data_IF_910548514487
#
_entry.id   IF_910548514487
#
_cell.length_a   1.000
_cell.length_b   1.000
_cell.length_c   1.000
_cell.angle_alpha   90.00
_cell.angle_beta   90.00
_cell.angle_gamma   90.00
#
_symmetry.space_group_name_H-M   'P 1'
#
loop_
_entity.id
_entity.type
_entity.pdbx_description
1 polymer ?
#
# COMPACT_ATOMS: atom_id res chain seq x y z
N UNK A 1 3.06 54.61 -19.19
CA UNK A 1 3.61 53.44 -19.07
C UNK A 1 3.77 52.94 -18.27
N UNK A 2 2.87 52.24 -17.69
CA UNK A 2 3.19 51.65 -16.47
C UNK A 2 3.50 49.79 -17.04
N UNK A 3 4.66 48.94 -16.70
CA UNK A 3 4.53 48.29 -16.68
C UNK A 3 3.98 47.71 -15.56
N UNK A 4 2.74 47.01 -15.22
CA UNK A 4 2.64 45.80 -14.21
C UNK A 4 2.85 44.57 -14.37
N UNK A 5 4.12 44.37 -14.07
CA UNK A 5 4.95 43.06 -13.50
C UNK A 5 4.46 42.79 -12.33
N UNK A 6 3.75 41.96 -11.95
CA UNK A 6 3.58 41.45 -10.67
C UNK A 6 4.42 40.42 -10.63
N UNK A 7 5.76 41.14 -9.87
CA UNK A 7 7.10 40.23 -9.82
C UNK A 7 6.62 39.60 -8.37
N UNK A 8 7.11 38.29 -8.66
CA UNK A 8 7.08 37.20 -6.86
C UNK A 8 7.95 38.15 -6.51
N UNK A 9 7.04 38.95 -5.14
CA UNK A 9 7.66 39.88 -4.37
C UNK A 9 8.99 39.17 -3.05
N UNK A 10 9.15 38.58 -2.97
CA UNK A 10 9.94 37.27 -2.71
C UNK A 10 11.34 36.35 -2.87
N UNK A 11 12.34 37.28 -2.46
CA UNK A 11 13.11 36.30 -3.07
C UNK A 11 13.38 34.71 -3.26
N UNK A 12 12.91 34.02 -2.26
CA UNK A 12 12.21 32.88 -1.75
C UNK A 12 11.27 32.17 -3.01
N UNK A 13 10.10 33.81 -3.48
CA UNK A 13 9.12 32.80 -4.48
C UNK A 13 9.83 32.76 -5.95
N UNK A 14 10.64 33.76 -5.69
CA UNK A 14 11.65 33.85 -7.36
C UNK A 14 12.44 32.58 -7.22
N UNK A 15 13.00 32.24 -6.44
CA UNK A 15 13.72 31.12 -6.39
C UNK A 15 13.08 29.91 -6.68
N UNK A 16 11.72 29.41 -6.22
CA UNK A 16 11.20 28.29 -5.96
C UNK A 16 10.20 28.21 -7.76
N UNK A 17 9.96 29.47 -8.46
CA UNK A 17 9.47 29.68 -9.62
C UNK A 17 10.47 29.25 -10.71
N UNK A 18 11.89 29.44 -10.03
CA UNK A 18 13.17 28.83 -11.50
C UNK A 18 13.27 27.77 -11.34
N UNK A 19 12.76 26.62 -10.11
CA UNK A 19 12.62 25.41 -10.17
C UNK A 19 11.56 24.47 -10.07
N UNK A 20 10.58 25.86 -10.49
CA UNK A 20 9.39 24.17 -10.49
C UNK A 20 9.67 22.94 -11.86
N UNK A 21 9.29 22.07 -10.99
CA UNK A 21 8.63 20.95 -12.64
C UNK A 21 8.26 21.62 -13.44
N UNK A 22 8.71 20.78 -14.73
CA UNK A 22 8.46 21.50 -16.20
C UNK A 22 6.72 21.24 -16.33
N UNK A 23 6.27 20.28 -15.79
CA UNK A 23 4.96 19.76 -15.92
C UNK A 23 4.06 20.91 -14.68
N UNK A 24 4.60 21.24 -14.29
CA UNK A 24 4.18 22.36 -13.10
C UNK A 24 4.33 23.81 -13.60
N UNK A 25 5.33 24.11 -14.21
CA UNK A 25 5.43 25.22 -15.48
C UNK A 25 4.70 25.55 -16.40
N UNK A 26 4.06 24.19 -16.97
CA UNK A 26 3.09 24.24 -18.17
C UNK A 26 1.48 24.20 -17.67
N UNK A 27 1.21 23.83 -16.52
CA UNK A 27 0.16 23.93 -16.02
C UNK A 27 -0.92 25.19 -16.13
N UNK A 28 -1.80 25.35 -16.31
CA UNK A 28 -2.52 26.68 -16.14
C UNK A 28 -3.05 26.50 -14.73
N UNK A 29 -3.46 28.23 -14.41
CA UNK A 29 -4.25 27.86 -12.95
C UNK A 29 -5.35 26.93 -12.42
N UNK A 30 -5.98 26.94 -13.19
CA UNK A 30 -7.05 26.05 -13.31
C UNK A 30 -6.97 24.34 -12.61
N UNK A 31 -6.31 24.07 -13.46
CA UNK A 31 -5.03 22.58 -13.02
C UNK A 31 -4.64 22.75 -11.86
N UNK A 32 -3.43 23.81 -11.73
CA UNK A 32 -2.55 23.59 -10.34
C UNK A 32 -3.43 23.83 -8.72
N UNK A 33 -4.57 24.34 -9.29
CA UNK A 33 -5.53 24.95 -8.17
C UNK A 33 -6.92 23.40 -7.72
N UNK A 34 -7.03 22.76 -9.00
CA UNK A 34 -7.77 21.38 -9.00
C UNK A 34 -6.52 20.16 -8.29
N UNK A 35 -5.39 20.83 -8.97
CA UNK A 35 -4.90 19.46 -7.84
C UNK A 35 -4.37 20.03 -6.32
N UNK A 36 -4.42 20.85 -6.07
CA UNK A 36 -4.54 21.77 -4.27
C UNK A 36 -5.47 20.74 -3.77
N UNK A 37 -6.55 21.24 -4.78
CA UNK A 37 -8.03 20.89 -3.94
C UNK A 37 -7.70 18.97 -3.58
N UNK A 38 -7.38 18.36 -4.75
CA UNK A 38 -7.72 17.18 -4.46
C UNK A 38 -6.35 16.43 -3.51
N UNK A 39 -5.26 17.41 -3.47
CA UNK A 39 -4.34 17.24 -2.23
C UNK A 39 -4.61 17.22 -1.29
N UNK A 40 -5.21 18.51 -0.91
CA UNK A 40 -6.46 18.96 0.67
C UNK A 40 -7.29 17.77 0.42
N UNK A 41 -8.14 17.61 0.04
CA UNK A 41 -9.20 16.69 0.20
C UNK A 41 -8.35 15.15 0.51
N UNK A 42 -7.51 14.76 -0.24
CA UNK A 42 -6.90 13.32 -0.04
C UNK A 42 -6.04 12.85 1.54
N UNK A 43 -5.18 14.67 2.01
CA UNK A 43 -4.44 14.52 3.08
C UNK A 43 -6.01 14.74 4.32
N UNK A 44 -7.18 14.95 3.80
CA UNK A 44 -8.29 15.56 5.09
C UNK A 44 -8.64 14.04 5.18
N UNK A 45 -9.08 13.57 3.70
CA UNK A 45 -9.42 11.93 4.21
C UNK A 45 -8.94 11.18 4.97
N UNK A 46 -7.30 11.06 4.79
CA UNK A 46 -5.87 10.62 5.43
C UNK A 46 -6.62 10.89 6.87
N UNK A 47 -6.19 12.07 7.32
CA UNK A 47 -6.57 12.74 8.70
C UNK A 47 -7.47 11.82 9.55
N UNK A 48 -8.81 12.14 8.85
CA UNK A 48 -9.69 11.37 9.71
C UNK A 48 -9.83 9.97 9.70
N UNK A 49 -9.11 8.82 8.49
CA UNK A 49 -8.52 7.35 8.62
C UNK A 49 -7.93 7.34 10.06
N UNK A 50 -6.69 8.01 9.78
CA UNK A 50 -5.54 7.71 10.83
C UNK A 50 -6.01 7.96 12.14
N UNK A 51 -6.73 9.31 12.57
CA UNK A 51 -7.96 9.40 13.80
C UNK A 51 -8.29 8.18 14.49
N UNK A 52 -9.03 7.55 13.67
CA UNK A 52 -9.43 6.23 13.83
C UNK A 52 -8.74 4.55 14.38
N UNK A 53 -8.10 5.08 13.19
CA UNK A 53 -7.26 3.43 13.31
C UNK A 53 -6.22 3.64 14.20
N UNK A 54 -5.68 4.93 14.64
CA UNK A 54 -4.55 5.30 15.78
C UNK A 54 -4.92 3.82 17.02
N UNK A 55 -6.33 3.80 17.68
CA UNK A 55 -6.21 2.82 18.37
C UNK A 55 -6.10 1.55 17.84
N UNK A 56 -5.76 1.60 16.98
CA UNK A 56 -5.31 -0.46 16.37
C UNK A 56 -4.06 -0.42 16.65
N UNK A 57 -3.28 -1.01 17.49
CA UNK A 57 -1.90 -1.74 17.85
C UNK A 57 -1.69 -2.39 16.66
N UNK A 58 -0.82 -2.81 15.89
CA UNK A 58 -0.51 -4.13 15.15
C UNK A 58 -0.69 -5.30 15.44
N UNK A 59 -0.33 -6.31 15.57
CA UNK A 59 -0.62 -7.59 15.74
C UNK A 59 0.53 -7.77 16.35
N UNK A 60 1.81 -7.99 16.41
CA UNK A 60 2.96 -7.53 17.36
C UNK A 60 2.71 -6.98 18.67
N UNK A 61 2.55 -5.75 18.21
CA UNK A 61 2.45 -4.68 19.45
C UNK A 61 1.22 -5.36 20.43
N UNK A 62 0.22 -5.71 20.04
CA UNK A 62 -1.13 -6.30 20.61
C UNK A 62 -0.64 -7.85 21.24
N UNK A 63 0.32 -8.75 20.42
CA UNK A 63 0.46 -9.92 21.50
C UNK A 63 1.75 -9.41 22.15
N UNK A 64 2.20 -8.54 21.99
CA UNK A 64 3.49 -8.26 23.37
C UNK A 64 2.70 -8.14 24.61
N UNK A 65 1.57 -7.00 24.52
CA UNK A 65 0.39 -6.60 25.79
C UNK A 65 -0.02 -8.39 25.74
N UNK A 66 -0.52 -8.91 25.34
CA UNK A 66 -1.28 -9.79 25.52
C UNK A 66 -0.56 -11.21 26.26
N UNK A 67 0.98 -11.09 25.57
CA UNK A 67 1.64 -12.21 26.26
C UNK A 67 2.45 -11.79 27.05
N UNK A 68 3.22 -10.62 27.82
CA UNK A 68 3.92 -10.24 28.67
C UNK A 68 3.04 -10.91 29.85
N UNK A 69 2.00 -11.02 30.23
CA UNK A 69 1.36 -11.80 31.55
C UNK A 69 1.44 -12.91 31.98
N UNK A 70 1.94 -13.32 30.38
CA UNK A 70 2.59 -15.24 30.46
C UNK A 70 4.00 -15.92 30.87
N UNK A 71 4.76 -14.94 30.87
CA UNK A 71 6.16 -14.53 31.38
C UNK A 71 6.63 -14.77 32.71
N UNK A 72 7.41 -15.80 33.01
CA UNK A 72 8.28 -15.96 34.27
C UNK A 72 8.61 -14.25 34.77
N UNK A 73 8.47 -14.29 36.38
CA UNK A 73 9.43 -12.83 36.27
C UNK A 73 11.04 -12.71 35.87
N UNK A 74 12.04 -13.83 35.48
CA UNK A 74 12.68 -14.01 34.80
C UNK A 74 12.99 -13.37 33.42
N UNK A 75 12.15 -13.90 32.61
CA UNK A 75 11.44 -13.94 31.66
C UNK A 75 11.39 -12.57 31.10
N UNK A 76 10.21 -11.97 31.78
CA UNK A 76 9.60 -10.25 32.01
C UNK A 76 10.62 -9.58 31.66
N UNK A 77 11.77 -9.68 32.48
CA UNK A 77 12.93 -8.73 32.87
C UNK A 77 13.71 -8.89 31.87
N UNK A 78 13.99 -10.05 31.05
CA UNK A 78 15.05 -10.20 29.72
C UNK A 78 14.33 -9.35 28.62
N UNK A 79 12.84 -9.33 28.23
CA UNK A 79 12.04 -8.90 27.48
C UNK A 79 11.92 -9.74 25.96
N UNK A 80 10.89 -9.71 25.34
CA UNK A 80 10.82 -10.53 23.99
C UNK A 80 11.98 -10.88 22.70
N UNK A 81 12.53 -9.35 22.76
CA UNK A 81 13.74 -9.25 22.21
C UNK A 81 15.15 -9.93 22.54
N UNK A 82 14.98 -10.56 23.74
CA UNK A 82 16.03 -11.61 24.35
C UNK A 82 15.74 -12.78 24.42
N UNK A 83 14.32 -13.37 24.20
CA UNK A 83 13.98 -14.31 24.39
C UNK A 83 13.42 -15.23 22.98
N UNK A 84 14.02 -16.51 23.05
CA UNK A 84 13.93 -17.47 21.96
C UNK A 84 13.33 -18.96 22.69
N UNK A 85 12.15 -19.38 21.71
CA UNK A 85 11.82 -20.86 21.63
C UNK A 85 12.26 -21.42 21.06
N UNK A 86 12.60 -22.66 22.49
CA UNK A 86 13.48 -23.77 21.78
C UNK A 86 12.76 -24.66 21.90
N UNK A 87 12.60 -25.65 21.10
CA UNK A 87 11.84 -26.96 20.57
C UNK A 87 12.73 -27.80 20.04
N UNK A 88 12.49 -28.81 21.52
CA UNK A 88 13.23 -30.52 21.19
C UNK A 88 12.51 -31.07 20.39
N UNK A 89 12.83 -31.56 19.18
CA UNK A 89 12.36 -32.56 18.32
C UNK A 89 12.81 -33.55 18.23
N UNK A 90 12.09 -34.75 18.05
CA UNK A 90 12.73 -36.61 18.02
C UNK A 90 12.13 -37.36 16.86
N UNK A 91 13.30 -37.45 15.82
CA UNK A 91 12.40 -38.03 14.64
C UNK A 91 13.05 -39.66 14.61
N UNK A 92 12.16 -40.58 14.75
CA UNK A 92 12.72 -42.15 15.01
C UNK A 92 12.90 -42.77 13.66
N UNK A 93 13.66 -43.24 12.99
CA UNK A 93 14.12 -43.57 11.62
C UNK A 93 14.30 -45.32 11.50
N UNK A 94 13.18 -45.99 10.96
CA UNK A 94 13.00 -47.23 10.81
C UNK A 94 14.03 -47.99 9.60
N UNK A 95 15.35 -48.21 9.90
CA UNK A 95 15.97 -48.79 8.38
C UNK A 95 15.04 -49.79 7.96
N UNK A 96 15.18 -50.36 6.89
CA UNK A 96 14.73 -51.21 5.87
C UNK A 96 15.84 -52.72 6.44
N UNK A 97 15.48 -53.25 7.37
CA UNK A 97 16.30 -54.42 8.46
C UNK A 97 15.74 -54.58 9.29
N UNK A 98 17.04 -55.49 9.85
CA UNK A 98 17.05 -56.10 11.54
C UNK A 98 17.46 -55.23 12.19
N UNK A 99 18.03 -53.76 11.97
CA UNK A 99 18.69 -52.43 12.91
C UNK A 99 17.72 -52.09 13.93
N UNK A 100 18.33 -51.68 14.58
CA UNK A 100 17.32 -50.78 15.96
C UNK A 100 16.42 -49.59 15.39
N UNK A 101 15.94 -49.01 15.59
CA UNK A 101 15.47 -47.52 15.23
C UNK A 101 16.34 -46.71 15.50
N UNK A 102 16.67 -45.95 15.16
CA UNK A 102 17.57 -44.36 15.25
C UNK A 102 16.72 -43.48 15.71
N UNK A 103 17.05 -43.16 16.73
CA UNK A 103 16.07 -41.41 17.51
C UNK A 103 17.55 -40.83 17.12
N UNK A 104 16.81 -39.56 16.52
CA UNK A 104 18.01 -38.15 16.12
C UNK A 104 16.89 -37.53 16.68
N UNK A 105 17.39 -36.76 17.78
CA UNK A 105 17.38 -35.55 18.86
C UNK A 105 17.63 -34.19 17.97
N UNK A 106 16.82 -33.00 17.48
CA UNK A 106 17.03 -32.08 16.67
C UNK A 106 16.67 -30.95 17.80
N UNK A 107 16.89 -29.93 17.58
CA UNK A 107 16.60 -28.69 18.59
C UNK A 107 16.51 -27.14 16.92
N UNK A 108 15.02 -26.68 17.33
CA UNK A 108 14.84 -25.75 16.71
C UNK A 108 14.48 -24.28 17.49
N UNK A 109 15.01 -23.44 17.08
CA UNK A 109 15.10 -21.91 17.72
C UNK A 109 13.83 -21.09 16.49
N UNK A 110 13.41 -20.46 17.33
CA UNK A 110 12.83 -19.51 17.21
C UNK A 110 12.53 -17.98 18.02
N UNK A 111 12.20 -16.99 17.46
CA UNK A 111 11.89 -15.42 18.14
C UNK A 111 10.97 -16.34 19.27
N UNK A 112 10.31 -15.64 20.19
CA UNK A 112 9.64 -16.66 21.47
C UNK A 112 8.62 -15.78 20.22
N UNK A 113 7.90 -14.62 20.78
CA UNK A 113 7.03 -13.49 20.54
C UNK A 113 6.63 -14.27 18.94
N UNK A 114 7.22 -14.31 18.04
CA UNK A 114 6.63 -15.42 17.23
C UNK A 114 6.25 -16.26 17.00
N UNK A 115 6.90 -17.22 18.00
CA UNK A 115 6.03 -18.29 17.91
C UNK A 115 5.03 -18.65 18.75
N UNK A 116 4.71 -17.67 20.05
CA UNK A 116 3.55 -17.51 20.24
C UNK A 116 2.41 -17.00 19.78
N UNK A 117 2.58 -16.17 18.86
CA UNK A 117 1.93 -15.31 17.91
C UNK A 117 0.91 -16.65 16.38
N UNK A 118 2.67 -17.53 16.28
CA UNK A 118 1.47 -18.56 15.64
C UNK A 118 0.69 -19.68 16.56
N UNK A 119 0.50 -19.12 18.04
CA UNK A 119 -0.26 -20.52 18.52
C UNK A 119 0.18 -21.51 18.68
N UNK A 120 -0.05 -22.55 19.78
CA UNK A 120 0.27 -23.66 19.16
C UNK A 120 -1.01 -24.94 19.31
N UNK A 121 -0.03 -26.22 19.00
CA UNK A 121 -0.75 -27.10 18.39
C UNK A 121 -1.98 -27.57 19.68
N UNK A 122 -3.14 -28.04 19.83
CA UNK A 122 -3.48 -28.52 20.89
C UNK A 122 -3.27 -30.19 21.01
N UNK A 123 -2.53 -31.34 20.11
CA UNK A 123 -2.81 -32.78 20.36
C UNK A 123 -1.32 -32.74 20.49
N UNK A 124 -0.34 -32.84 20.51
CA UNK A 124 1.00 -32.74 20.90
C UNK A 124 1.76 -32.33 21.86
N UNK A 125 1.77 -32.40 22.60
CA UNK A 125 3.13 -32.04 23.88
C UNK A 125 4.06 -31.74 23.65
N UNK A 126 4.83 -30.83 23.99
CA UNK A 126 6.12 -30.81 23.87
C UNK A 126 7.29 -31.63 24.52
N UNK A 127 8.17 -32.37 23.84
CA UNK A 127 9.50 -33.04 24.36
C UNK A 127 9.92 -32.43 25.91
N UNK A 128 10.49 -32.83 26.86
CA UNK A 128 10.87 -32.35 27.97
C UNK A 128 12.47 -31.49 27.41
N UNK A 129 12.91 -30.14 28.03
CA UNK A 129 13.76 -29.03 27.28
C UNK A 129 13.33 -28.21 26.66
N UNK A 130 11.77 -28.62 25.75
CA UNK A 130 11.42 -27.61 25.21
C UNK A 130 11.07 -25.94 25.95
N UNK A 131 10.73 -24.87 25.76
CA UNK A 131 10.57 -23.58 26.29
C UNK A 131 11.01 -22.51 25.88
N UNK A 132 10.72 -21.69 26.58
CA UNK A 132 11.37 -20.19 26.81
C UNK A 132 12.98 -20.38 27.66
N UNK A 133 13.67 -19.80 26.24
CA UNK A 133 15.52 -19.80 27.05
C UNK A 133 15.75 -18.43 26.45
N UNK A 134 16.91 -17.82 27.11
CA UNK A 134 17.45 -16.66 27.05
C UNK A 134 18.38 -16.53 25.20
N UNK A 135 18.35 -15.98 24.83
CA UNK A 135 18.85 -15.85 23.18
C UNK A 135 20.19 -16.58 23.19
N UNK A 136 20.31 -17.70 22.35
CA UNK A 136 21.60 -18.64 22.71
C UNK A 136 21.93 -19.30 23.75
N UNK A 137 21.29 -19.45 25.01
CA UNK A 137 21.24 -20.21 25.75
C UNK A 137 20.31 -21.58 26.03
N UNK A 138 20.20 -22.22 26.49
CA UNK A 138 19.66 -23.56 26.67
C UNK A 138 18.81 -23.66 27.86
N UNK A 139 19.09 -22.82 29.01
CA UNK A 139 18.58 -23.19 30.63
C UNK A 139 17.48 -22.51 29.94
N UNK A 140 16.07 -23.32 30.30
CA UNK A 140 14.74 -23.16 30.74
C UNK A 140 14.40 -21.91 31.73
N UNK A 141 14.20 -20.70 31.03
CA UNK A 141 13.47 -19.69 31.69
C UNK A 141 11.78 -20.31 32.43
N UNK A 142 11.38 -21.03 31.96
CA UNK A 142 10.06 -21.19 32.13
C UNK A 142 9.74 -22.45 32.61
N UNK A 143 9.42 -23.57 33.57
CA UNK A 143 9.44 -24.89 33.59
C UNK A 143 8.23 -25.81 33.35
N UNK A 144 7.51 -25.63 32.65
CA UNK A 144 6.90 -26.00 31.69
C UNK A 144 6.10 -25.75 30.22
N UNK A 145 6.78 -26.40 29.53
CA UNK A 145 6.46 -25.73 27.69
C UNK A 145 4.90 -25.89 27.73
N UNK A 146 4.53 -27.12 28.03
CA UNK A 146 2.95 -27.65 27.84
C UNK A 146 1.88 -26.19 28.26
N UNK A 147 2.43 -26.27 29.73
CA UNK A 147 1.47 -25.24 30.69
C UNK A 147 1.47 -23.66 29.88
N UNK A 148 2.75 -23.43 29.35
CA UNK A 148 3.24 -22.14 28.66
C UNK A 148 2.17 -22.32 27.44
N UNK A 149 2.44 -22.96 26.40
CA UNK A 149 1.04 -23.47 25.52
C UNK A 149 -0.27 -23.65 25.70
N UNK A 150 -0.90 -23.95 26.78
CA UNK A 150 -2.15 -24.23 27.52
C UNK A 150 -2.48 -22.91 27.76
N UNK A 151 -1.44 -22.15 28.68
CA UNK A 151 -2.16 -20.27 28.79
C UNK A 151 -2.17 -19.40 27.40
N UNK A 152 -1.30 -19.83 26.37
CA UNK A 152 -1.65 -19.05 25.20
C UNK A 152 -2.54 -19.35 24.78
N UNK A 153 -2.84 -20.41 24.80
CA UNK A 153 -3.98 -21.18 24.20
C UNK A 153 -5.34 -20.52 24.31
N UNK A 154 -5.55 -20.40 26.10
CA UNK A 154 -6.40 -20.15 26.57
C UNK A 154 -6.65 -18.28 26.34
N UNK A 155 -5.29 -17.62 26.20
CA UNK A 155 -5.35 -15.93 26.04
C UNK A 155 -5.76 -15.93 24.76
N UNK A 156 -5.77 -16.70 23.51
CA UNK A 156 -6.39 -16.18 22.75
C UNK A 156 -6.51 -15.33 21.55
N UNK A 157 -4.86 -15.07 21.80
CA UNK A 157 -5.06 -13.15 21.32
C UNK A 157 -5.09 -13.19 19.83
N UNK A 158 -4.88 -14.32 18.93
CA UNK A 158 -5.75 -14.03 17.75
C UNK A 158 -7.20 -14.07 17.24
N UNK A 159 -8.03 -14.18 18.19
CA UNK A 159 -9.41 -14.08 18.56
C UNK A 159 -9.51 -12.89 19.11
N UNK A 160 -9.08 -12.01 20.27
CA UNK A 160 -9.28 -11.39 21.09
C UNK A 160 -8.94 -9.94 19.10
N UNK A 161 -7.70 -10.44 18.59
CA UNK A 161 -7.90 -9.06 18.02
C UNK A 161 -8.45 -9.05 16.84
N UNK A 162 -9.08 -10.23 16.01
CA UNK A 162 -10.13 -10.41 15.18
C UNK A 162 -11.33 -9.22 15.96
N UNK A 163 -11.79 -9.86 16.78
CA UNK A 163 -12.23 -9.11 17.96
C UNK A 163 -12.42 -7.59 17.60
N UNK A 164 -11.39 -7.36 18.40
CA UNK A 164 -11.11 -5.36 17.88
C UNK A 164 -10.78 -5.26 16.57
N UNK A 165 -10.68 -5.78 15.60
CA UNK A 165 -10.58 -5.23 13.88
C UNK A 165 -11.84 -4.95 14.02
N UNK A 166 -13.03 -5.90 14.43
CA UNK A 166 -14.44 -6.41 13.95
C UNK A 166 -15.40 -4.88 15.04
N UNK A 167 -14.71 -4.81 16.12
CA UNK A 167 -15.03 -3.12 16.46
C UNK A 167 -15.05 -2.32 16.54
N UNK A 168 -13.79 -1.85 15.41
CA UNK A 168 -12.80 -1.16 14.78
C UNK A 168 -13.67 -0.69 13.66
N UNK A 169 -13.28 -1.62 12.75
CA UNK A 169 -13.76 -1.31 11.32
C UNK A 169 -15.11 -1.52 11.66
N UNK A 170 -16.33 -0.49 11.68
CA UNK A 170 -17.19 -0.46 11.53
C UNK A 170 -18.08 0.21 10.07
N UNK A 171 -19.13 0.41 10.08
CA UNK A 171 -19.75 0.99 8.51
C UNK A 171 -19.31 2.28 8.18
N UNK A 172 -19.12 3.14 9.36
CA UNK A 172 -18.39 4.73 9.21
C UNK A 172 -16.83 4.60 8.68
N UNK A 173 -16.28 3.42 9.00
CA UNK A 173 -15.02 3.21 8.85
C UNK A 173 -14.66 2.88 7.42
N UNK A 174 -15.88 1.63 7.06
CA UNK A 174 -15.34 1.76 5.47
C UNK A 174 -16.00 2.75 4.62
N UNK A 175 -17.06 3.56 4.70
CA UNK A 175 -17.48 4.50 4.07
C UNK A 175 -16.23 5.74 4.05
N UNK A 176 -15.69 5.91 5.54
CA UNK A 176 -14.39 6.89 5.49
C UNK A 176 -13.32 6.50 4.25
N UNK A 177 -13.40 4.97 4.42
CA UNK A 177 -12.01 4.02 3.58
C UNK A 177 -12.68 4.32 2.57
N UNK A 178 -13.69 4.07 1.72
CA UNK A 178 -14.28 4.29 0.17
C UNK A 178 -13.86 5.67 -0.25
N UNK A 179 -13.96 6.99 0.66
CA UNK A 179 -13.98 8.27 0.44
C UNK A 179 -12.46 8.38 0.24
N UNK A 180 -11.55 7.96 0.79
CA UNK A 180 -10.09 8.07 0.99
C UNK A 180 -9.28 7.71 -0.27
N UNK A 181 -9.99 6.10 -0.70
CA UNK A 181 -9.68 5.67 -1.84
C UNK A 181 -9.95 6.82 -2.99
N UNK A 182 -11.02 7.10 -2.86
CA UNK A 182 -11.92 8.14 -4.15
C UNK A 182 -11.03 9.30 -4.44
N UNK A 183 -10.59 9.47 -2.97
CA UNK A 183 -10.01 11.39 -3.18
C UNK A 183 -8.28 10.62 -3.13
N UNK A 184 -7.83 9.54 -3.36
CA UNK A 184 -6.31 9.29 -3.49
C UNK A 184 -6.44 9.12 -4.96
N UNK A 185 -7.70 8.44 -6.06
CA UNK A 185 -7.56 8.20 -7.36
C UNK A 185 -7.81 9.73 -7.94
N UNK A 186 -8.63 10.10 -7.54
CA UNK A 186 -9.08 11.90 -8.22
C UNK A 186 -7.36 12.44 -8.01
N UNK A 187 -6.50 12.58 -6.99
CA UNK A 187 -5.53 13.15 -6.84
C UNK A 187 -4.58 12.51 -8.09
N UNK A 188 -4.54 11.12 -7.97
CA UNK A 188 -3.57 10.43 -8.73
C UNK A 188 -4.51 10.72 -10.52
N UNK A 189 -5.26 11.05 -10.68
CA UNK A 189 -5.80 11.54 -11.77
C UNK A 189 -5.52 12.71 -12.63
N UNK A 190 -5.27 13.67 -11.37
CA UNK A 190 -4.98 15.24 -11.97
C UNK A 190 -3.35 14.95 -12.14
N UNK A 191 -2.60 14.32 -11.43
CA UNK A 191 -1.46 13.96 -11.61
C UNK A 191 -1.00 13.01 -12.74
N UNK A 192 -1.53 12.58 -13.21
CA UNK A 192 -1.27 11.91 -14.82
C UNK A 192 -1.48 12.52 -15.93
N UNK A 193 -2.76 13.28 -15.55
CA UNK A 193 -3.39 14.52 -16.36
C UNK A 193 -2.23 15.57 -16.74
N UNK A 194 -1.53 16.29 -15.96
CA UNK A 194 -0.61 17.08 -15.45
C UNK A 194 0.72 16.54 -16.39
N UNK A 195 1.25 15.54 -16.27
CA UNK A 195 2.29 14.49 -16.47
C UNK A 195 2.04 14.43 -17.88
N UNK A 196 1.15 14.07 -18.61
CA UNK A 196 0.85 13.50 -19.98
C UNK A 196 0.83 11.96 -20.07
N UNK A 197 0.16 11.43 -18.99
CA UNK A 197 -0.09 10.05 -18.67
C UNK A 197 -1.03 9.79 -19.52
N UNK A 198 -1.99 10.37 -19.03
CA UNK A 198 -3.49 10.23 -19.37
C UNK A 198 -3.73 12.01 -20.72
N UNK A 199 -4.44 11.23 -21.71
CA UNK A 199 -5.26 12.38 -22.51
C UNK A 199 -6.76 12.87 -21.64
N UNK A 200 -7.17 14.65 -22.31
CA UNK A 200 -8.06 14.69 -21.79
C UNK A 200 -9.61 14.39 -22.09
N UNK A 201 -9.65 14.11 -23.00
CA UNK A 201 -10.99 12.92 -23.20
C UNK A 201 -10.84 11.84 -22.03
N UNK A 202 -10.08 10.88 -22.30
CA UNK A 202 -9.83 9.81 -20.93
C UNK A 202 -9.55 10.31 -19.46
N UNK A 203 -9.09 11.68 -18.85
CA UNK A 203 -9.01 12.20 -17.95
C UNK A 203 -10.78 12.33 -17.62
N UNK A 204 -11.13 13.15 -18.93
CA UNK A 204 -12.94 13.72 -18.38
C UNK A 204 -13.51 12.19 -18.60
N UNK A 205 -13.74 11.34 -18.86
CA UNK A 205 -14.49 9.89 -18.55
C UNK A 205 -14.17 9.07 -17.45
N UNK A 206 -12.41 9.36 -17.09
CA UNK A 206 -12.03 8.19 -15.83
C UNK A 206 -12.89 9.21 -14.37
N UNK A 207 -12.75 10.30 -14.57
CA UNK A 207 -13.47 11.51 -13.53
C UNK A 207 -15.08 11.26 -13.23
N UNK A 208 -15.33 10.82 -14.05
CA UNK A 208 -16.68 10.30 -14.00
C UNK A 208 -17.19 9.46 -12.56
N UNK A 209 -16.46 8.43 -12.72
CA UNK A 209 -15.77 7.35 -11.32
C UNK A 209 -16.31 8.32 -10.38
N UNK A 210 -15.66 8.84 -9.91
CA UNK A 210 -15.21 9.92 -8.48
C UNK A 210 -16.04 10.42 -8.71
N UNK A 211 -17.06 11.02 -9.34
CA UNK A 211 -17.62 12.28 -8.63
C UNK A 211 -19.48 11.99 -9.14
N UNK A 212 -19.79 10.72 -9.47
CA UNK A 212 -21.31 10.43 -9.61
C UNK A 212 -21.95 11.14 -10.48
N UNK A 213 -21.57 11.82 -11.17
CA UNK A 213 -22.05 12.75 -12.50
C UNK A 213 -22.00 12.25 -14.04
N UNK A 214 -23.05 11.92 -14.22
CA UNK A 214 -22.99 11.17 -15.52
C UNK A 214 -23.15 12.69 -16.66
N UNK A 215 -21.90 12.96 -16.57
CA UNK A 215 -21.55 13.83 -17.87
C UNK A 215 -21.97 13.52 -19.36
N UNK A 216 -22.46 14.20 -19.77
CA UNK A 216 -22.69 13.22 -21.56
C UNK A 216 -21.67 13.46 -22.26
N UNK A 217 -20.44 12.32 -21.92
CA UNK A 217 -19.56 12.03 -22.88
C UNK A 217 -19.61 11.05 -23.89
N UNK A 218 -18.89 11.11 -24.97
CA UNK A 218 -18.78 9.93 -25.47
C UNK A 218 -18.24 8.68 -25.42
N UNK A 219 -16.93 9.13 -24.52
CA UNK A 219 -16.40 8.52 -23.69
C UNK A 219 -16.76 7.66 -22.42
N UNK A 220 -17.26 6.81 -22.07
CA UNK A 220 -17.14 6.31 -20.41
C UNK A 220 -16.22 5.13 -20.26
N UNK A 221 -16.36 5.37 -18.91
CA UNK A 221 -15.49 4.37 -18.28
C UNK A 221 -16.03 3.40 -16.89
N UNK A 222 -15.67 2.60 -17.43
CA UNK A 222 -16.13 1.09 -16.63
C UNK A 222 -15.06 0.72 -15.62
N UNK A 223 -14.68 0.66 -14.25
CA UNK A 223 -14.01 0.15 -13.41
C UNK A 223 -13.88 -0.93 -13.10
N UNK A 224 -13.22 -1.69 -12.57
CA UNK A 224 -13.07 -3.30 -12.41
C UNK A 224 -11.92 -3.24 -10.94
N UNK A 225 -12.00 -4.18 -9.93
CA UNK A 225 -10.96 -4.37 -9.35
C UNK A 225 -9.47 -5.11 -9.98
N UNK A 226 -8.72 -4.79 -10.03
CA UNK A 226 -7.59 -5.23 -11.13
C UNK A 226 -7.12 -7.10 -10.23
N UNK A 227 -7.16 -7.74 -11.20
CA UNK A 227 -6.36 -9.09 -10.71
C UNK A 227 -5.21 -9.13 -11.60
N UNK A 228 -3.66 -10.05 -11.19
CA UNK A 228 -2.57 -10.45 -11.73
C UNK A 228 -2.67 -11.60 -11.16
N UNK A 229 -2.34 -12.80 -12.39
CA UNK A 229 -2.21 -14.40 -11.85
C UNK A 229 -3.08 -14.88 -11.23
N UNK A 230 -4.40 -14.46 -11.42
CA UNK A 230 -5.15 -14.59 -10.24
C UNK A 230 -5.49 -14.65 -8.62
N UNK A 231 -4.59 -13.45 -8.95
CA UNK A 231 -4.31 -12.67 -7.41
C UNK A 231 -4.61 -11.33 -7.71
N UNK A 232 -5.85 -10.92 -6.18
CA UNK A 232 -6.46 -9.72 -6.41
C UNK A 232 -5.19 -8.40 -6.34
N UNK A 233 -4.65 -7.80 -6.75
CA UNK A 233 -3.73 -6.30 -6.51
C UNK A 233 -4.53 -5.27 -6.16
N UNK A 234 -4.31 -5.59 -4.72
CA UNK A 234 -4.73 -4.63 -3.52
C UNK A 234 -4.73 -3.17 -3.98
N UNK A 235 -5.69 -2.39 -3.69
CA UNK A 235 -6.40 -0.76 -4.30
C UNK A 235 -6.01 -0.60 -5.33
N UNK A 236 -5.95 -1.38 -6.46
CA UNK A 236 -5.36 -1.38 -8.06
C UNK A 236 -7.03 -1.25 -8.83
N UNK A 237 -7.00 -1.02 -9.90
CA UNK A 237 -8.40 -0.79 -10.56
C UNK A 237 -7.55 -0.83 -11.97
N UNK A 238 -8.45 -1.55 -12.95
CA UNK A 238 -8.23 -1.65 -14.25
C UNK A 238 -9.52 -1.28 -14.69
N UNK A 239 -9.78 0.52 -15.44
CA UNK A 239 -10.54 0.57 -16.37
C UNK A 239 -10.82 0.57 -17.54
N UNK A 240 -11.79 0.20 -17.49
CA UNK A 240 -12.51 -0.13 -19.16
C UNK A 240 -12.81 1.16 -19.74
N UNK A 241 -12.12 1.96 -20.69
CA UNK A 241 -12.70 2.81 -21.92
C UNK A 241 -13.60 2.39 -22.82
N UNK A 242 -14.61 2.97 -23.14
CA UNK A 242 -15.29 2.45 -24.69
C UNK A 242 -16.44 3.75 -25.24
N UNK A 243 -15.82 3.90 -26.30
CA UNK A 243 -16.85 5.01 -27.02
C UNK A 243 -18.38 4.92 -27.05
N UNK A 244 -18.78 5.86 -27.53
CA UNK A 244 -20.62 5.77 -28.04
C UNK A 244 -20.63 4.73 -28.99
N UNK A 245 -20.31 4.01 -29.44
CA UNK A 245 -20.88 2.92 -30.62
C UNK A 245 -20.84 1.41 -29.50
N UNK A 246 -19.87 1.77 -28.73
CA UNK A 246 -19.93 0.46 -27.22
C UNK A 246 -18.63 -0.30 -27.75
N UNK A 247 -17.52 0.37 -28.94
CA UNK A 247 -15.94 -0.03 -28.71
C UNK A 247 -14.91 0.16 -27.51
N UNK A 248 -14.24 -0.32 -27.49
CA UNK A 248 -12.80 -0.29 -27.35
C UNK A 248 -12.21 1.01 -26.95
N UNK A 249 -12.09 1.71 -26.46
CA UNK A 249 -11.06 3.23 -26.96
C UNK A 249 -9.85 2.97 -26.18
N UNK A 250 -9.04 1.89 -24.84
CA UNK A 250 -7.89 2.02 -24.37
C UNK A 250 -9.04 1.76 -22.71
N UNK A 251 -7.73 1.20 -22.15
CA UNK A 251 -7.86 1.07 -20.54
C UNK A 251 -7.05 1.88 -19.49
N UNK A 252 -7.44 1.98 -18.68
CA UNK A 252 -6.71 3.24 -17.46
C UNK A 252 -6.44 1.89 -16.36
N UNK A 253 -4.63 1.99 -15.94
CA UNK A 253 -4.51 1.27 -14.60
C UNK A 253 -4.55 2.27 -13.73
N UNK A 254 -4.99 1.88 -12.87
CA UNK A 254 -4.88 2.92 -11.48
C UNK A 254 -3.96 1.87 -10.45
N UNK A 255 -2.81 1.99 -10.00
CA UNK A 255 -2.09 0.65 -8.99
C UNK A 255 -1.59 2.18 -7.93
N UNK A 256 -1.95 2.47 -6.84
CA UNK A 256 -1.45 3.35 -5.81
C UNK A 256 -0.26 2.92 -5.39
N UNK A 257 0.37 1.55 -5.42
CA UNK A 257 1.70 0.97 -5.00
C UNK A 257 2.98 1.64 -6.15
N UNK A 258 2.33 2.04 -7.63
CA UNK A 258 3.01 2.85 -8.53
C UNK A 258 3.54 4.35 -8.39
N UNK A 259 4.45 4.46 -6.93
CA UNK A 259 4.70 5.80 -6.69
C UNK A 259 5.09 7.04 -7.54
N UNK A 260 5.96 6.57 -8.78
CA UNK A 260 6.27 6.87 -9.72
C UNK A 260 4.77 7.35 -11.06
N UNK A 261 3.85 6.18 -11.51
CA UNK A 261 2.85 6.59 -12.39
C UNK A 261 1.61 5.53 -11.66
N UNK A 262 1.06 6.45 -10.93
CA UNK A 262 -0.09 5.36 -10.09
C UNK A 262 -1.84 5.58 -10.73
N UNK A 263 -1.54 6.71 -12.03
CA UNK A 263 -2.47 6.35 -13.15
C UNK A 263 -1.96 6.68 -14.38
N UNK A 264 -2.49 5.31 -15.16
CA UNK A 264 -1.85 5.65 -16.59
C UNK A 264 -2.95 5.04 -17.57
N UNK A 265 -2.78 5.67 -18.77
CA UNK A 265 -3.59 5.29 -20.02
C UNK A 265 -3.04 4.07 -20.97
N UNK A 266 -3.29 3.21 -21.19
CA UNK A 266 -2.87 2.10 -22.59
C UNK A 266 -4.01 2.02 -23.33
N UNK A 267 -3.23 1.99 -24.65
CA UNK A 267 -4.24 1.60 -25.93
C UNK A 267 -5.09 0.15 -25.96
N UNK A 268 -4.74 -0.38 -24.93
CA UNK A 268 -5.32 -1.91 -25.04
C UNK A 268 -4.72 -2.79 -24.28
N UNK A 269 -5.37 -4.07 -23.20
CA UNK A 269 -4.85 -4.92 -22.77
C UNK A 269 -3.66 -5.23 -23.28
N UNK A 270 -3.38 -5.60 -23.97
CA UNK A 270 -2.03 -5.91 -24.72
C UNK A 270 -1.01 -5.31 -24.49
N UNK A 271 -1.12 -3.83 -24.97
CA UNK A 271 -0.15 -2.74 -24.07
C UNK A 271 -0.03 -2.59 -22.68
N UNK A 272 -0.87 -2.61 -22.12
CA UNK A 272 -0.80 -2.69 -20.72
C UNK A 272 -0.49 -4.27 -20.07
N UNK A 273 -0.28 -5.13 -20.53
CA UNK A 273 0.36 -6.70 -20.45
C UNK A 273 1.57 -6.20 -20.46
N UNK A 274 2.29 -6.22 -21.21
CA UNK A 274 3.43 -5.34 -22.24
C UNK A 274 4.25 -4.45 -21.20
N UNK A 275 3.76 -3.12 -21.29
CA UNK A 275 4.01 -2.38 -19.92
C UNK A 275 4.01 -2.43 -18.62
N UNK A 276 3.14 -3.63 -18.01
CA UNK A 276 3.41 -3.84 -16.70
C UNK A 276 3.88 -4.83 -15.94
N UNK A 277 4.53 -5.99 -17.03
CA UNK A 277 5.64 -6.49 -16.99
C UNK A 277 6.78 -6.01 -17.24
N UNK A 278 7.09 -5.13 -17.81
CA UNK A 278 8.75 -4.28 -17.86
C UNK A 278 8.59 -3.61 -16.43
N UNK A 279 7.76 -3.19 -15.89
CA UNK A 279 7.44 -2.57 -15.02
C UNK A 279 7.87 -3.37 -13.43
N UNK A 280 7.57 -4.61 -13.49
CA UNK A 280 7.90 -5.80 -12.87
C UNK A 280 9.25 -6.02 -12.94
N UNK A 281 9.74 -5.91 -14.16
CA UNK A 281 11.37 -6.51 -14.08
C UNK A 281 12.10 -5.28 -13.56
N UNK A 282 11.35 -4.21 -13.06
CA UNK A 282 12.60 -2.87 -12.53
C UNK A 282 12.71 -3.39 -11.00
N UNK A 283 13.67 -3.37 -10.53
CA UNK A 283 14.42 -3.99 -8.89
C UNK A 283 13.63 -3.13 -8.36
N UNK A 284 13.16 -1.78 -8.23
CA UNK A 284 12.62 -0.85 -7.17
C UNK A 284 11.16 -1.44 -7.45
N UNK A 285 10.35 -2.00 -8.05
CA UNK A 285 9.25 -2.34 -8.51
C UNK A 285 9.36 -3.94 -8.05
N UNK A 286 9.66 -4.61 -8.53
CA UNK A 286 10.19 -5.97 -8.44
C UNK A 286 9.55 -6.16 -7.07
N UNK A 287 10.31 -5.65 -6.01
CA UNK A 287 10.62 -5.64 -4.45
C UNK A 287 8.84 -5.22 -3.86
N UNK A 288 8.41 -4.69 -4.62
CA UNK A 288 7.13 -4.01 -4.01
C UNK A 288 5.53 -5.19 -4.45
N UNK A 289 5.97 -5.88 -5.31
CA UNK A 289 5.11 -6.60 -6.40
C UNK A 289 4.26 -7.14 -5.50
N UNK A 290 5.23 -8.25 -4.52
CA UNK A 290 4.43 -9.19 -3.40
C UNK A 290 3.77 -8.41 -2.21
N UNK A 291 3.96 -7.00 -2.37
CA UNK A 291 2.83 -6.21 -1.03
C UNK A 291 0.92 -6.12 -2.00
N UNK A 292 1.21 -6.38 -3.47
CA UNK A 292 0.30 -6.11 -4.08
C UNK A 292 -0.57 -7.11 -3.68
N UNK A 293 -0.27 -8.43 -3.33
CA UNK A 293 -1.47 -9.35 -2.98
C UNK A 293 -1.28 -9.46 -1.59
N UNK A 294 -2.84 -10.66 -0.81
CA UNK A 294 -2.62 -10.99 0.17
C UNK A 294 -1.27 -11.92 0.97
N UNK A 295 -0.89 -11.64 2.26
CA UNK A 295 0.15 -12.06 2.91
C UNK A 295 0.23 -13.81 2.32
N UNK A 296 -0.90 -14.21 2.58
CA UNK A 296 -0.85 -15.82 2.52
C UNK A 296 -0.14 -15.88 0.99
N UNK A 297 -0.84 -15.11 -0.03
CA UNK A 297 -0.66 -15.28 -1.03
C UNK A 297 0.59 -15.22 -1.82
N UNK A 298 1.30 -13.89 -1.35
CA UNK A 298 2.67 -13.95 -1.59
C UNK A 298 4.21 -14.15 -2.07
N UNK A 299 3.75 -15.59 -1.38
CA UNK A 299 5.00 -16.71 -2.01
C UNK A 299 4.70 -17.23 -3.17
N UNK A 300 3.78 -17.82 -3.38
CA UNK A 300 3.21 -18.11 -4.81
C UNK A 300 3.02 -16.93 -5.68
N UNK A 301 2.61 -16.00 -5.40
CA UNK A 301 2.58 -15.00 -6.18
C UNK A 301 3.60 -14.82 -7.04
N UNK A 302 4.58 -14.06 -6.04
CA UNK A 302 6.02 -13.97 -6.57
C UNK A 302 6.62 -15.46 -7.21
N UNK A 303 6.62 -16.35 -6.85
CA UNK A 303 7.07 -17.64 -7.58
C UNK A 303 6.42 -17.73 -9.27
N UNK A 304 5.22 -17.44 -9.33
CA UNK A 304 4.65 -17.37 -10.41
C UNK A 304 4.86 -16.20 -11.40
N UNK A 305 5.26 -14.85 -10.79
CA UNK A 305 5.26 -13.48 -11.36
C UNK A 305 6.83 -14.17 -12.07
N UNK A 306 7.84 -14.43 -11.53
CA UNK A 306 9.29 -14.48 -11.57
C UNK A 306 9.27 -15.33 -12.86
N UNK A 307 8.54 -16.26 -12.73
CA UNK A 307 8.37 -17.46 -14.01
C UNK A 307 7.65 -16.71 -15.13
N UNK A 308 6.58 -16.22 -15.06
CA UNK A 308 5.97 -15.37 -16.42
C UNK A 308 7.12 -14.18 -16.71
N UNK A 309 7.81 -13.30 -15.94
CA UNK A 309 9.10 -12.73 -16.45
C UNK A 309 9.80 -13.03 -16.77
N UNK A 310 9.82 -14.45 -17.10
CA UNK A 310 11.07 -14.89 -18.00
C UNK A 310 10.77 -15.80 -19.15
N UNK A 311 9.59 -15.97 -19.87
CA UNK A 311 8.97 -15.99 -20.65
C UNK A 311 9.49 -14.94 -21.83
N UNK A 312 9.68 -15.11 -23.04
CA UNK A 312 9.76 -14.61 -24.48
C UNK A 312 8.31 -13.63 -24.66
N UNK A 313 7.61 -13.66 -24.41
CA UNK A 313 6.24 -12.93 -24.12
C UNK A 313 5.54 -13.04 -22.43
N UNK A 314 5.73 -12.57 -21.34
CA UNK A 314 5.20 -12.59 -20.73
C UNK A 314 3.98 -11.91 -20.58
N UNK A 315 2.78 -13.30 -19.75
CA UNK A 315 1.98 -13.18 -20.09
C UNK A 315 1.74 -12.88 -18.28
N UNK A 316 0.90 -12.13 -17.37
CA UNK A 316 0.32 -11.37 -16.14
C UNK A 316 -0.89 -11.95 -15.94
N UNK A 317 -1.84 -12.59 -17.26
CA UNK A 317 -2.95 -13.17 -16.90
C UNK A 317 -4.06 -12.10 -15.80
N UNK A 318 -4.11 -10.33 -16.32
CA UNK A 318 -4.77 -9.83 -16.52
C UNK A 318 -6.35 -9.58 -16.19
N UNK A 319 -6.49 -9.73 -15.51
CA UNK A 319 -8.60 -9.64 -15.54
C UNK A 319 -8.72 -8.38 -14.11
N UNK A 320 -10.13 -7.63 -14.97
CA UNK A 320 -10.65 -6.41 -14.05
C UNK A 320 -12.20 -6.47 -14.22
N UNK A 321 -13.00 -7.32 -14.17
CA UNK A 321 -14.28 -7.44 -13.99
C UNK A 321 -15.29 -6.29 -13.57
N UNK A 322 -15.39 -5.45 -14.43
CA UNK A 322 -16.19 -4.17 -14.45
C UNK A 322 -17.40 -4.65 -12.81
N UNK A 323 -17.27 -3.72 -12.20
CA UNK A 323 -18.25 -3.63 -10.90
C UNK A 323 -19.38 -2.69 -11.12
N UNK A 324 -20.21 -3.03 -10.96
CA UNK A 324 -21.97 -2.57 -10.72
C UNK A 324 -22.06 -1.90 -9.44
N UNK A 325 -22.28 -0.31 -9.38
CA UNK A 325 -21.96 0.37 -8.16
C UNK A 325 -20.71 1.32 -8.38
N UNK A 326 -20.70 1.37 -6.83
CA UNK A 326 -19.51 2.48 -6.60
C UNK A 326 -18.67 1.36 -6.32
N UNK A 327 -17.37 1.46 -6.81
CA UNK A 327 -16.44 0.98 -7.17
C UNK A 327 -14.84 1.50 -6.25
N UNK A 328 -15.58 2.25 -5.24
CA UNK A 328 -14.46 2.71 -4.44
C UNK A 328 -15.27 1.68 -3.14
N UNK A 329 -16.00 1.87 -3.20
CA UNK A 329 -16.88 0.81 -1.76
C UNK A 329 -16.44 -0.52 -2.04
N UNK A 330 -16.03 -1.03 -3.48
CA UNK A 330 -15.35 -2.40 -3.14
C UNK A 330 -13.98 -2.17 -3.05
N UNK A 331 -13.73 -1.49 -3.25
CA UNK A 331 -11.97 -1.04 -2.63
C UNK A 331 -11.71 -1.20 -1.36
N UNK A 332 -12.71 -0.26 -0.40
CA UNK A 332 -12.49 -0.55 1.05
C UNK A 332 -12.82 -1.77 1.54
N UNK A 333 -14.27 -2.50 0.48
CA UNK A 333 -14.55 -3.77 1.31
C UNK A 333 -13.16 -4.90 1.03
N UNK A 334 -12.67 -5.13 0.01
CA UNK A 334 -11.76 -5.91 -0.27
C UNK A 334 -10.35 -5.42 0.26
N UNK A 335 -10.15 -4.30 1.04
CA UNK A 335 -9.27 -3.59 1.59
C UNK A 335 -9.34 -4.42 3.28
N UNK A 336 -9.97 -4.64 3.88
CA UNK A 336 -10.79 -4.79 5.12
C UNK A 336 -10.55 -6.20 4.87
N UNK A 337 -11.20 -6.72 4.14
CA UNK A 337 -11.16 -8.33 3.94
C UNK A 337 -9.55 -8.50 3.95
N UNK A 338 -8.81 -8.27 3.26
CA UNK A 338 -7.60 -8.92 3.47
C UNK A 338 -7.18 -8.15 5.26
N UNK A 339 -7.27 -7.07 5.76
CA UNK A 339 -6.39 -6.51 6.55
C UNK A 339 -7.14 -7.63 7.62
N UNK A 340 -8.12 -8.21 7.72
CA UNK A 340 -8.53 -9.19 8.59
C UNK A 340 -7.39 -10.99 8.00
N UNK A 341 -7.65 -11.15 6.70
CA UNK A 341 -6.89 -12.56 6.67
C UNK A 341 -5.05 -12.05 6.86
N UNK A 342 -4.87 -10.99 6.19
CA UNK A 342 -3.35 -10.85 7.11
C UNK A 342 -3.08 -10.74 8.38
N UNK A 343 -3.91 -10.38 9.13
CA UNK A 343 -4.45 -10.65 10.61
C UNK A 343 -4.41 -11.35 11.27
N UNK A 344 -5.00 -12.37 10.77
CA UNK A 344 -5.09 -14.35 10.87
C UNK A 344 -3.98 -14.88 10.84
N UNK A 345 -3.27 -14.55 9.88
CA UNK A 345 -2.34 -15.16 9.32
C UNK A 345 -1.13 -14.70 10.18
N UNK A 346 -0.90 -13.29 11.13
CA UNK A 346 0.34 -12.79 12.20
C UNK A 346 -0.42 -13.25 13.34
N UNK A 347 -1.32 -13.15 13.31
CA UNK A 347 -2.11 -13.47 14.84
C UNK A 347 -3.01 -14.57 15.16
N UNK A 348 -2.64 -16.00 14.98
CA UNK A 348 -3.19 -17.15 14.97
C UNK A 348 -4.14 -16.74 16.06
N UNK A 349 -5.47 -17.43 15.67
CA UNK A 349 -6.37 -18.05 16.65
C UNK A 349 -6.31 -19.29 17.21
N UNK A 350 -6.55 -19.85 18.37
CA UNK A 350 -6.88 -21.22 19.06
C UNK A 350 -7.22 -22.08 18.13
N UNK A 351 -8.68 -21.32 17.23
CA UNK A 351 -9.39 -22.50 16.30
C UNK A 351 -8.93 -22.47 15.15
N UNK A 352 -8.21 -21.47 14.41
CA UNK A 352 -6.78 -21.76 13.54
C UNK A 352 -6.16 -22.67 13.75
N UNK A 353 -5.38 -22.91 14.99
CA UNK A 353 -4.38 -23.34 15.52
C UNK A 353 -4.54 -25.07 15.42
N UNK A 354 -6.07 -24.95 15.25
CA UNK A 354 -6.36 -26.74 15.55
C UNK A 354 -6.79 -26.97 13.95
N UNK A 355 -7.19 -26.12 13.18
CA UNK A 355 -7.82 -26.65 11.95
C UNK A 355 -6.17 -26.50 10.89
N UNK A 356 -5.32 -25.96 11.21
CA UNK A 356 -4.28 -26.14 10.30
C UNK A 356 -2.65 -26.95 10.86
N UNK A 357 -1.95 -27.77 10.47
CA UNK A 357 -0.82 -28.30 11.16
C UNK A 357 -0.19 -27.10 11.63
N UNK A 358 0.69 -27.36 12.48
CA UNK A 358 1.58 -26.44 13.12
C UNK A 358 3.03 -26.58 11.95
N UNK A 359 3.16 -27.04 11.28
CA UNK A 359 3.79 -27.32 10.16
C UNK A 359 3.90 -26.37 8.97
N UNK A 360 2.63 -26.34 8.67
CA UNK A 360 2.01 -25.56 7.88
C UNK A 360 1.92 -24.17 7.86
N UNK A 361 1.51 -23.76 9.48
CA UNK A 361 1.85 -22.36 9.78
C UNK A 361 3.14 -21.89 10.04
N UNK A 362 4.06 -22.64 9.89
CA UNK A 362 5.65 -22.37 10.48
C UNK A 362 6.19 -22.00 8.75
N UNK A 363 5.81 -23.25 7.86
CA UNK A 363 6.09 -22.30 6.66
C UNK A 363 5.42 -21.59 5.98
N UNK A 364 4.62 -21.19 5.69
CA UNK A 364 3.46 -20.07 5.36
C UNK A 364 4.65 -18.55 6.36
N UNK A 365 5.17 -18.87 7.58
CA UNK A 365 5.60 -17.93 8.51
C UNK A 365 7.25 -17.08 7.22
N UNK A 366 7.73 -18.32 7.27
CA UNK A 366 9.13 -18.53 6.60
C UNK A 366 9.45 -18.07 5.14
N UNK A 367 7.76 -17.99 4.62
CA UNK A 367 7.73 -17.46 3.41
C UNK A 367 7.55 -15.88 3.13
N UNK A 368 7.46 -14.90 4.29
CA UNK A 368 7.18 -14.07 4.52
C UNK A 368 8.69 -13.38 4.79
N UNK A 369 9.79 -14.01 5.57
CA UNK A 369 10.81 -13.50 5.46
C UNK A 369 10.87 -13.01 7.09
N UNK A 370 12.08 -13.25 7.51
CA UNK A 370 12.70 -13.55 8.41
C UNK A 370 12.67 -11.50 9.29
N UNK A 371 12.43 -10.71 8.20
CA UNK A 371 11.91 -9.06 8.85
C UNK A 371 10.54 -9.24 9.05
N UNK A 372 10.20 -10.43 10.35
CA UNK A 372 8.49 -9.81 10.43
C UNK A 372 8.49 -8.74 11.61
N UNK A 373 9.64 -7.99 12.16
CA UNK A 373 9.86 -7.07 13.06
C UNK A 373 9.76 -5.78 12.30
N UNK A 374 9.41 -5.59 11.19
CA UNK A 374 9.47 -4.46 10.58
C UNK A 374 7.97 -4.60 10.11
N UNK A 375 7.11 -5.45 10.06
CA UNK A 375 5.56 -5.09 10.17
C UNK A 375 4.83 -4.34 10.22
N UNK A 376 5.19 -3.94 11.76
CA UNK A 376 4.64 -2.69 12.46
C UNK A 376 4.42 -1.74 11.23
N UNK A 377 4.98 -1.16 10.47
CA UNK A 377 4.51 -0.28 9.35
C UNK A 377 4.16 -0.53 8.19
N UNK A 378 4.15 -1.93 8.20
CA UNK A 378 2.65 -2.49 7.44
C UNK A 378 1.41 -2.98 7.60
N UNK A 379 1.06 -2.74 9.09
CA UNK A 379 0.14 -3.11 9.44
C UNK A 379 -0.93 -1.68 9.76
N UNK A 380 -0.28 -0.74 10.03
CA UNK A 380 -0.86 0.49 9.92
C UNK A 380 -1.76 0.59 8.30
N UNK A 381 -2.74 0.68 8.03
CA UNK A 381 -3.41 0.51 6.56
C UNK A 381 -2.30 1.66 6.19
N UNK A 382 -1.93 1.11 4.83
CA UNK A 382 -1.12 2.62 3.92
C UNK A 382 -2.61 3.06 3.89
N UNK A 383 -2.97 4.12 4.36
CA UNK A 383 -4.28 5.19 3.73
C UNK A 383 -3.47 6.15 2.99
N UNK A 384 -2.88 5.62 1.86
CA UNK A 384 -2.41 6.56 0.92
C UNK A 384 -0.99 7.24 1.14
N UNK A 385 -0.38 7.54 2.41
CA UNK A 385 0.52 8.10 2.76
C UNK A 385 1.76 8.01 1.84
N UNK A 386 1.83 7.09 1.08
CA UNK A 386 2.80 6.75 -0.73
C UNK A 386 2.50 7.63 -1.42
N UNK A 387 1.78 8.21 -1.90
CA UNK A 387 0.99 9.03 -2.86
C UNK A 387 1.01 10.87 -2.35
N UNK A 388 0.71 10.89 -1.00
CA UNK A 388 0.68 12.03 -0.47
C UNK A 388 2.28 12.44 -0.26
N UNK A 389 3.13 11.57 0.27
CA UNK A 389 4.56 11.86 0.55
C UNK A 389 5.52 11.98 -0.97
N UNK A 390 4.68 11.02 -2.09
CA UNK A 390 5.83 11.06 -3.04
C UNK A 390 5.23 12.40 -4.23
N UNK A 391 3.72 13.04 -3.92
CA UNK A 391 3.39 14.25 -4.44
C UNK A 391 4.44 15.16 -4.18
N UNK A 392 4.41 14.98 -2.40
CA UNK A 392 4.86 16.09 -1.82
C UNK A 392 6.55 16.04 -2.27
N UNK A 393 7.56 15.04 -2.50
CA UNK A 393 8.71 15.28 -3.30
C UNK A 393 8.57 15.40 -4.89
N UNK A 394 8.01 14.76 -5.55
CA UNK A 394 7.85 15.13 -6.79
C UNK A 394 7.77 17.01 -7.16
N UNK A 395 6.72 17.43 -6.25
CA UNK A 395 6.89 18.88 -6.66
C UNK A 395 8.27 19.31 -5.56
N UNK A 396 8.15 18.93 -4.39
CA UNK A 396 9.68 19.88 -3.68
C UNK A 396 11.13 19.35 -4.29
N UNK A 397 11.66 18.22 -4.88
CA UNK A 397 12.51 17.49 -5.15
C UNK A 397 13.51 18.49 -6.36
N UNK A 398 12.69 18.82 -7.10
CA UNK A 398 13.66 19.84 -7.51
C UNK A 398 13.87 21.66 -7.40
N UNK A 399 13.29 21.62 -6.47
CA UNK A 399 13.50 22.83 -5.07
C UNK A 399 14.50 23.36 -4.21
N UNK A 400 14.12 21.67 -3.58
CA UNK A 400 14.50 22.06 -2.17
C UNK A 400 15.85 20.29 -2.09
N UNK A 401 16.69 20.48 -2.04
CA UNK A 401 18.00 19.28 -1.94
C UNK A 401 17.42 18.29 -0.29
N UNK A 402 17.32 17.10 -0.64
CA UNK A 402 17.44 16.48 0.87
C UNK A 402 15.94 15.90 1.16
N UNK A 403 14.80 16.90 0.50
CA UNK A 403 13.55 16.66 0.69
C UNK A 403 12.79 14.92 1.30
N UNK A 404 13.71 14.02 0.59
CA UNK A 404 13.79 12.96 0.70
C UNK A 404 13.97 12.75 2.32
N UNK A 405 14.95 12.92 3.03
CA UNK A 405 14.91 12.78 4.24
C UNK A 405 14.07 13.69 5.30
N UNK A 406 13.07 14.23 4.85
CA UNK A 406 12.44 15.26 5.95
C UNK A 406 11.50 14.52 7.06
N UNK A 407 11.82 14.62 7.83
CA UNK A 407 10.27 13.75 8.85
C UNK A 407 9.21 14.15 8.54
N UNK A 408 8.00 13.31 8.93
CA UNK A 408 6.73 13.30 7.79
C UNK A 408 6.18 14.82 9.35
N UNK A 409 5.65 15.48 8.38
CA UNK A 409 5.16 16.80 8.79
C UNK A 409 5.45 18.33 8.23
N UNK A 410 7.04 18.38 7.74
CA UNK A 410 7.15 19.41 7.33
C UNK A 410 7.00 19.50 5.34
N UNK A 411 6.95 18.02 5.17
CA UNK A 411 6.99 17.89 3.47
C UNK A 411 5.48 18.82 3.16
N UNK A 412 4.28 18.70 3.77
CA UNK A 412 3.11 19.47 3.42
C UNK A 412 3.27 20.77 3.08
N UNK A 413 3.35 21.73 3.86
CA UNK A 413 3.67 23.04 3.94
C UNK A 413 5.12 23.34 2.88
N UNK A 414 5.46 22.24 2.77
CA UNK A 414 6.50 23.20 1.58
C UNK A 414 5.62 22.51 0.20
N UNK A 415 4.75 21.37 0.11
CA UNK A 415 4.50 21.44 -1.04
C UNK A 415 2.96 22.22 -1.40
N UNK A 416 2.11 22.84 -0.81
CA UNK A 416 1.33 23.18 -0.53
C UNK A 416 2.21 25.18 -0.83
N UNK A 417 3.57 25.29 -0.11
CA UNK A 417 4.27 26.95 -0.60
C UNK A 417 4.53 26.73 -2.10
N UNK A 418 5.10 25.77 -2.44
CA UNK A 418 5.04 25.26 -3.37
C UNK A 418 4.60 25.68 -4.80
N UNK A 419 3.08 24.82 -4.45
CA UNK A 419 1.75 24.85 -5.62
C UNK A 419 1.26 26.25 -5.33
N UNK A 420 1.42 27.16 -4.33
CA UNK A 420 0.90 28.21 -4.01
C UNK A 420 1.58 29.19 -5.22
N UNK A 421 3.32 29.18 -5.29
CA UNK A 421 3.93 29.74 -6.34
C UNK A 421 3.89 29.07 -7.43
N UNK A 422 3.64 28.18 -8.24
CA UNK A 422 3.30 27.40 -9.07
C UNK A 422 1.83 28.33 -9.72
N UNK A 423 0.99 28.49 -8.84
CA UNK A 423 -0.42 29.20 -9.36
C UNK A 423 0.08 30.33 -9.54
N UNK A 424 0.63 31.49 -9.07
CA UNK A 424 0.87 32.53 -8.92
C UNK A 424 2.03 32.62 -10.31
N UNK A 425 2.42 31.98 -10.77
CA UNK A 425 3.82 32.17 -12.20
C UNK A 425 2.47 31.49 -12.92
N UNK A 426 1.70 30.87 -13.12
CA UNK A 426 0.88 30.32 -13.69
C UNK A 426 -0.56 31.48 -14.42
N UNK A 427 -0.95 32.45 -13.09
CA UNK A 427 -1.26 33.71 -13.21
C UNK A 427 -0.64 34.81 -14.53
N UNK A 428 1.01 34.96 -13.82
CA UNK A 428 1.85 35.79 -14.63
C UNK A 428 2.38 35.45 -15.97
N UNK A 429 2.03 34.04 -16.38
CA UNK A 429 2.56 33.73 -17.90
C UNK A 429 1.12 33.98 -18.43
N UNK A 430 0.23 33.46 -17.95
CA UNK A 430 -1.10 33.89 -18.41
C UNK A 430 -1.50 35.61 -19.28
N UNK A 431 -1.28 36.28 -17.87
CA UNK A 431 -1.73 37.43 -18.38
C UNK A 431 -0.66 38.49 -19.22
N UNK A 432 0.59 37.90 -19.09
CA UNK A 432 1.87 38.42 -20.33
C UNK A 432 1.37 37.84 -22.23
N UNK A 433 1.25 36.42 -21.43
CA UNK A 433 0.22 36.45 -23.12
C UNK A 433 -0.95 36.95 -23.46
N UNK A 434 -1.95 37.17 -22.67
CA UNK A 434 -3.26 37.98 -23.02
C UNK A 434 -2.73 39.36 -23.40
N UNK A 435 -1.54 40.15 -22.92
CA UNK A 435 -1.21 40.94 -23.18
C UNK A 435 -0.28 41.48 -24.89
N UNK A 436 0.18 40.40 -25.16
CA UNK A 436 0.63 40.11 -26.66
C UNK A 436 -0.47 39.80 -27.06
N UNK A 437 -1.30 39.08 -26.90
CA UNK A 437 -2.70 38.62 -27.90
C UNK A 437 -2.69 39.96 -28.19
N UNK A 438 -3.53 40.59 -26.86
CA UNK A 438 -4.30 42.00 -27.15
C UNK A 438 -3.54 43.22 -28.32
N UNK A 439 -2.16 43.09 -27.50
CA UNK A 439 -1.44 44.34 -28.68
C UNK A 439 -1.13 43.79 -30.08
N UNK A 440 -1.16 42.57 -30.23
CA UNK A 440 -0.90 41.77 -31.74
C UNK A 440 -2.67 42.11 -32.34
N UNK A 441 -3.59 42.05 -31.90
CA UNK A 441 -5.73 42.07 -32.18
C UNK A 441 -5.53 43.61 -32.52
N UNK A 442 -5.13 44.58 -31.47
CA UNK A 442 -4.61 45.90 -31.82
C UNK A 442 -3.74 46.24 -32.68
N UNK A 443 -2.89 45.67 -33.19
CA UNK A 443 -2.01 46.21 -34.27
C UNK A 443 -2.64 45.73 -35.64
N UNK A 444 -3.59 44.76 -35.16
CA UNK A 444 -4.20 44.00 -36.62
C UNK A 444 -5.25 44.87 -36.80
N UNK A 445 -5.89 45.27 -35.88
CA UNK A 445 -6.94 46.17 -35.98
C UNK A 445 -6.92 48.04 -36.17
N UNK A 446 -5.83 48.23 -36.38
CA UNK A 446 -5.16 49.43 -37.31
C UNK A 446 -4.09 48.97 -38.14
N UNK A 447 -4.10 48.15 -38.92
CA UNK A 447 -3.34 48.09 -39.87
C UNK A 447 -5.03 47.37 -41.06
N UNK A 448 -5.85 47.45 -40.51
CA UNK A 448 -7.31 47.19 -41.30
C UNK A 448 -8.52 48.41 -41.62
N UNK A 449 -7.84 49.49 -41.09
CA UNK A 449 -8.00 50.73 -40.73
C UNK A 449 -7.20 51.86 -42.19
#
# INVERSE_FOLDING_TARGET
MSQFTTTLADPTDQFVASRLPLWLKQASQGQINKLRDCYAAHRASHGKLAKVLHALASPQTFALQAFTGLLSAEAAKLGFDRLEWLEVRRRFTVSSGISLPEDEISYARSPALLRMMQNFPGNEPFYEGSGLVAKGESRLLLGDANDLARRCREADAGKQYQALLSKTVTAEVRKALAEHKRTGFSLALELAALKGDIGGVQQAAVRELANHDPAQQSTKAYAGTLKVLDCDAFDSLLIQLRGSEGEDTGVVLYMPADVKHPLRFFTGMAKLNEGLAADFLAPAMHRRTGELVQLSERTAFVKKLDKRLRDSEPDLELDGQTVAGDVFAVLADAHVKRLRADADMLLVSTAEAERTAAKDRLLRWKGIGMGALGIAGLFVPGLGELLLAQLAVQVTEQTYDGVSDWAQGHQHEAAEHLLGVAEIVAVTAATAAGARGGRARFLAQCLCR
#
